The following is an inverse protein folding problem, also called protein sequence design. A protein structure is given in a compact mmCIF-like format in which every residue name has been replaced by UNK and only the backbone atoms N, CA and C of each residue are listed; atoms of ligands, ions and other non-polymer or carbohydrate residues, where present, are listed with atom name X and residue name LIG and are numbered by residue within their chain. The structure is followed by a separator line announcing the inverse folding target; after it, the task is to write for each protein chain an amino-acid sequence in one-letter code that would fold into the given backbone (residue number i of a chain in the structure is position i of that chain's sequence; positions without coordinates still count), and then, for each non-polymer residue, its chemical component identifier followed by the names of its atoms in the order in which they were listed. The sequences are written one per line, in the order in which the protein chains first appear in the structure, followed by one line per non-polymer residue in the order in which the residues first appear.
data_IF_545966018366
#
_entry.id   IF_545966018366
#
_cell.length_a   1.000
_cell.length_b   1.000
_cell.length_c   1.000
_cell.angle_alpha   90.00
_cell.angle_beta   90.00
_cell.angle_gamma   90.00
#
_symmetry.space_group_name_H-M   'P 1'
#
loop_
_entity.id
_entity.type
_entity.pdbx_description
1 polymer ?
#
# COMPACT_ATOMS: atom_id res chain seq x y z
N UNK A 1 7.90 11.28 9.08
CA UNK A 1 6.19 11.43 10.20
C UNK A 1 6.97 10.97 11.41
N UNK A 2 7.88 10.40 11.86
CA UNK A 2 8.51 9.16 12.54
C UNK A 2 9.75 9.98 13.52
N UNK A 3 9.69 11.03 13.22
CA UNK A 3 11.13 11.42 13.74
C UNK A 3 11.60 11.64 14.96
N UNK A 4 12.69 11.07 15.89
CA UNK A 4 12.55 10.94 17.28
C UNK A 4 12.57 12.23 17.83
N UNK A 5 13.08 13.27 17.23
CA UNK A 5 12.80 14.65 18.58
C UNK A 5 11.33 15.58 17.83
N UNK A 6 11.01 15.83 17.05
CA UNK A 6 10.58 16.78 16.14
C UNK A 6 9.48 15.81 15.31
N UNK A 7 9.04 14.65 14.96
CA UNK A 7 8.05 13.91 14.51
C UNK A 7 6.46 14.13 14.90
N UNK A 8 5.81 14.11 13.80
CA UNK A 8 4.66 13.80 14.32
C UNK A 8 3.94 12.65 15.27
N UNK A 9 4.93 11.42 15.35
CA UNK A 9 4.84 10.24 16.09
C UNK A 9 5.01 10.81 17.52
N UNK A 10 6.31 11.68 17.74
CA UNK A 10 6.48 12.25 18.92
C UNK A 10 5.67 12.91 19.34
N UNK A 11 5.32 14.35 19.13
CA UNK A 11 4.23 14.99 18.75
C UNK A 11 3.15 14.40 19.57
N UNK A 12 2.33 13.23 19.07
CA UNK A 12 1.32 12.70 19.20
C UNK A 12 1.50 11.93 20.65
N UNK A 13 2.40 11.11 20.69
CA UNK A 13 3.03 10.34 21.97
C UNK A 13 2.90 11.22 23.11
N UNK A 14 3.52 12.72 22.58
CA UNK A 14 3.43 13.43 24.23
C UNK A 14 2.11 13.84 24.63
N UNK A 15 0.88 13.99 24.11
CA UNK A 15 -0.04 14.08 24.33
C UNK A 15 -1.00 13.11 24.68
N UNK A 16 -0.88 11.67 23.79
CA UNK A 16 -1.48 10.20 24.28
C UNK A 16 -0.74 9.64 24.24
N UNK A 17 -0.24 9.02 25.81
CA UNK A 17 0.98 7.94 25.93
C UNK A 17 0.85 6.71 25.34
N UNK A 18 -0.18 6.58 25.36
CA UNK A 18 -0.85 5.14 25.34
C UNK A 18 -1.15 4.78 23.91
N UNK A 19 -1.03 5.61 23.00
CA UNK A 19 -1.26 5.54 21.02
C UNK A 19 -0.14 4.77 20.69
N UNK A 20 -0.74 3.90 19.61
CA UNK A 20 0.07 2.98 18.89
C UNK A 20 0.37 3.65 17.69
N UNK A 21 2.19 3.81 17.11
CA UNK A 21 1.95 4.39 16.18
C UNK A 21 2.55 2.92 15.14
N UNK A 22 1.44 2.40 14.49
CA UNK A 22 1.26 1.79 13.31
C UNK A 22 1.42 2.45 11.99
N UNK A 23 2.91 1.73 11.56
CA UNK A 23 3.39 2.24 10.17
C UNK A 23 1.89 1.23 9.15
N UNK A 24 1.78 2.09 8.17
CA UNK A 24 0.88 1.32 7.51
C UNK A 24 1.31 0.22 6.50
N UNK A 25 0.92 -0.87 6.56
CA UNK A 25 1.80 -2.10 5.92
C UNK A 25 1.81 -2.05 4.43
N UNK A 26 1.19 -1.53 3.65
CA UNK A 26 1.12 -0.88 2.46
C UNK A 26 3.06 -0.22 2.07
N UNK A 27 2.53 0.82 2.76
CA UNK A 27 4.28 1.67 2.85
C UNK A 27 5.15 0.81 3.20
N UNK A 28 4.94 0.27 4.35
CA UNK A 28 6.23 -0.94 4.67
C UNK A 28 6.54 -1.96 3.77
N UNK A 29 5.74 -2.73 2.63
CA UNK A 29 5.93 -3.21 1.81
C UNK A 29 6.82 -2.64 0.79
N UNK A 30 6.50 -1.53 0.02
CA UNK A 30 7.09 -0.47 -0.69
C UNK A 30 7.98 -0.30 -0.30
N UNK A 31 7.99 -0.43 1.25
CA UNK A 31 9.78 0.62 1.49
C UNK A 31 11.24 -0.98 1.67
N UNK A 32 10.10 -2.53 2.11
CA UNK A 32 11.24 -3.41 2.03
C UNK A 32 11.59 -3.39 0.33
N UNK A 33 10.61 -3.00 -0.80
CA UNK A 33 11.36 -3.60 -2.01
C UNK A 33 12.44 -2.24 -2.11
N UNK A 34 12.04 -0.35 -2.05
CA UNK A 34 12.71 -0.48 -2.37
C UNK A 34 14.28 -0.28 -1.84
N UNK A 35 14.12 -0.58 0.08
CA UNK A 35 15.39 -1.15 0.53
C UNK A 35 16.52 -1.99 -0.51
N UNK A 36 15.95 -2.61 -0.94
CA UNK A 36 16.69 -4.15 -2.10
C UNK A 36 16.99 -3.35 -3.20
N UNK A 37 16.37 -2.69 -3.47
CA UNK A 37 16.67 -1.84 -4.82
C UNK A 37 17.96 -0.91 -4.39
N UNK A 38 18.31 -0.09 -3.28
CA UNK A 38 18.89 0.60 -2.83
C UNK A 38 20.73 -0.87 -2.71
N UNK A 39 20.36 -0.92 -1.66
CA UNK A 39 21.58 -1.83 -1.56
C UNK A 39 21.97 -2.83 -2.94
N UNK A 40 21.36 -3.44 -3.49
CA UNK A 40 21.54 -4.22 -4.10
C UNK A 40 22.37 -3.72 -5.41
N UNK A 41 23.94 -3.37 -5.92
CA UNK A 41 23.86 -2.74 -7.23
C UNK A 41 22.84 -3.06 -8.56
N UNK A 42 23.07 -4.57 -9.49
CA UNK A 42 22.26 -4.93 -9.77
C UNK A 42 20.63 -4.85 -9.99
N UNK A 43 19.92 -4.87 -9.28
CA UNK A 43 18.73 -3.96 -8.48
C UNK A 43 18.30 -2.75 -8.60
N UNK A 44 19.86 -1.80 -8.22
CA UNK A 44 19.37 0.01 -8.59
C UNK A 44 19.26 -0.06 -9.99
N UNK A 45 20.30 -0.46 -10.60
CA UNK A 45 20.70 -0.57 -12.41
C UNK A 45 19.45 -0.99 -12.72
N UNK A 46 18.94 -2.20 -12.77
CA UNK A 46 17.31 -2.59 -13.25
C UNK A 46 16.50 -1.68 -13.13
N UNK A 47 16.24 -0.79 -11.52
CA UNK A 47 15.29 -0.11 -11.81
C UNK A 47 15.03 1.67 -12.13
N UNK A 48 17.08 1.91 -12.55
CA UNK A 48 17.12 2.97 -13.19
C UNK A 48 16.65 3.00 -14.77
N UNK A 49 17.05 1.64 -14.93
CA UNK A 49 16.63 1.32 -16.85
C UNK A 49 15.31 0.82 -16.87
N UNK A 50 14.14 0.62 -15.59
CA UNK A 50 12.64 0.42 -16.30
C UNK A 50 12.18 2.02 -16.09
N UNK A 51 12.48 2.81 -15.59
CA UNK A 51 12.66 4.31 -15.42
C UNK A 51 12.82 4.97 -16.72
N UNK A 52 14.10 4.39 -17.29
CA UNK A 52 14.61 5.55 -18.66
C UNK A 52 13.33 4.60 -19.89
N UNK A 53 12.68 3.44 -19.69
CA UNK A 53 11.75 3.40 -20.70
C UNK A 53 10.83 4.24 -20.77
N UNK A 54 9.90 4.33 -19.75
CA UNK A 54 9.10 5.57 -19.83
C UNK A 54 9.68 6.65 -19.44
N UNK A 55 10.63 7.58 -19.35
CA UNK A 55 11.11 8.73 -19.76
C UNK A 55 11.28 9.00 -21.01
N UNK A 56 11.75 8.18 -21.95
CA UNK A 56 12.18 8.00 -23.48
C UNK A 56 11.13 8.29 -23.82
N UNK A 57 9.97 7.63 -23.47
CA UNK A 57 8.98 7.65 -24.34
C UNK A 57 7.84 8.80 -24.05
N UNK A 58 7.65 9.41 -22.43
CA UNK A 58 6.60 10.28 -22.12
C UNK A 58 7.75 11.65 -22.49
N UNK A 59 8.59 11.95 -22.70
CA UNK A 59 8.95 13.32 -23.15
C UNK A 59 8.68 13.91 -24.26
N UNK A 60 8.41 12.98 -25.30
CA UNK A 60 8.12 13.42 -26.71
C UNK A 60 6.30 12.82 -27.25
N UNK A 61 5.77 13.37 -27.68
CA UNK A 61 4.57 13.21 -28.49
C UNK A 61 4.62 12.14 -29.05
N UNK A 62 5.71 12.35 -30.37
CA UNK A 62 5.96 11.75 -31.94
C UNK A 62 6.57 10.00 -31.18
N UNK A 63 7.15 10.10 -30.14
CA UNK A 63 7.50 8.75 -28.91
C UNK A 63 6.49 7.97 -28.77
N UNK A 64 5.90 8.94 -27.66
CA UNK A 64 4.62 8.31 -27.30
C UNK A 64 3.49 7.27 -28.35
N UNK A 65 3.60 8.46 -29.37
CA UNK A 65 2.81 7.90 -30.39
C UNK A 65 2.98 6.76 -31.01
N UNK A 66 4.66 6.21 -31.58
CA UNK A 66 5.16 5.08 -31.80
C UNK A 66 4.78 3.76 -30.70
N UNK A 67 4.05 4.20 -29.20
CA UNK A 67 3.92 3.15 -28.81
C UNK A 67 2.28 2.87 -29.02
N UNK A 68 1.98 4.24 -29.29
CA UNK A 68 -0.06 4.06 -29.33
C UNK A 68 -0.06 2.70 -30.50
N UNK A 69 0.42 3.30 -31.97
CA UNK A 69 0.43 2.56 -32.83
C UNK A 69 0.58 1.00 -32.68
N UNK A 70 1.34 0.62 -31.84
CA UNK A 70 1.12 -0.88 -31.33
C UNK A 70 0.33 -0.95 -30.23
N UNK A 71 -0.67 -0.46 -29.97
CA UNK A 71 -1.92 -0.60 -29.06
C UNK A 71 -1.12 -0.54 -27.30
N UNK A 72 -0.28 -0.08 -27.12
CA UNK A 72 0.00 0.23 -25.56
C UNK A 72 0.76 1.49 -24.87
N UNK A 73 0.88 1.33 -23.95
CA UNK A 73 1.57 2.57 -23.21
C UNK A 73 2.12 1.70 -21.96
N UNK A 74 3.27 2.78 -21.66
CA UNK A 74 3.93 2.41 -20.32
C UNK A 74 3.38 2.95 -19.41
N UNK A 75 3.17 3.03 -18.40
CA UNK A 75 2.59 3.04 -16.88
C UNK A 75 3.55 4.38 -17.01
N UNK A 76 2.76 5.73 -16.44
CA UNK A 76 3.01 7.22 -15.36
C UNK A 76 4.00 6.60 -14.65
N UNK A 77 5.28 7.73 -14.81
CA UNK A 77 6.42 6.97 -13.68
C UNK A 77 5.68 7.80 -12.30
N UNK A 78 6.01 6.93 -11.32
CA UNK A 78 6.38 7.40 -9.80
C UNK A 78 7.26 6.72 -8.93
N UNK A 79 8.17 8.03 -8.49
CA UNK A 79 9.56 7.53 -8.11
C UNK A 79 9.05 7.17 -6.55
N UNK A 80 7.80 7.25 -5.93
CA UNK A 80 7.58 6.69 -4.66
C UNK A 80 6.98 5.12 -4.32
N UNK A 81 6.13 4.46 -5.58
CA UNK A 81 5.43 3.76 -5.91
C UNK A 81 5.53 2.53 -6.55
N UNK A 82 6.03 1.38 -5.70
CA UNK A 82 6.27 -0.01 -6.05
C UNK A 82 5.04 -0.49 -7.25
N UNK A 83 3.95 0.03 -7.13
CA UNK A 83 3.02 -0.30 -8.30
C UNK A 83 3.63 0.38 -9.72
N UNK A 84 4.49 1.28 -9.88
CA UNK A 84 4.97 2.04 -11.25
C UNK A 84 5.72 1.08 -11.74
N UNK A 85 7.13 0.16 -10.39
CA UNK A 85 8.23 -0.67 -11.19
C UNK A 85 7.49 -1.96 -11.72
N UNK A 86 6.34 -2.30 -10.88
CA UNK A 86 5.83 -3.78 -11.25
C UNK A 86 4.83 -3.60 -12.64
N UNK A 87 3.77 -2.40 -12.95
CA UNK A 87 3.40 -2.65 -13.93
C UNK A 87 4.47 -2.34 -15.08
N UNK A 88 5.60 -1.25 -15.49
CA UNK A 88 6.54 -1.48 -16.01
C UNK A 88 7.33 -2.72 -16.74
N UNK A 89 7.67 -3.63 -15.58
CA UNK A 89 8.51 -4.54 -16.01
C UNK A 89 7.31 -5.52 -16.45
N UNK A 90 6.33 -5.30 -16.01
CA UNK A 90 5.31 -6.16 -16.66
C UNK A 90 5.23 -6.10 -18.14
N UNK A 91 4.93 -4.74 -18.15
CA UNK A 91 4.73 -4.10 -19.77
C UNK A 91 5.67 -4.01 -20.50
N UNK A 92 7.09 -4.07 -20.03
CA UNK A 92 7.82 -4.76 -21.02
C UNK A 92 8.39 -5.89 -21.30
N UNK A 93 8.24 -7.07 -20.29
CA UNK A 93 7.95 -7.90 -20.81
C UNK A 93 6.63 -8.61 -21.69
N UNK A 94 5.88 -8.20 -21.42
CA UNK A 94 5.10 -8.26 -22.52
C UNK A 94 5.33 -7.94 -23.75
N UNK A 95 5.57 -6.58 -23.90
CA UNK A 95 5.67 -5.79 -25.48
C UNK A 95 7.11 -5.90 -25.86
N UNK A 96 7.99 -7.27 -25.35
CA UNK A 96 9.29 -7.05 -25.08
C UNK A 96 9.83 -6.29 -26.81
N UNK A 97 9.43 -7.35 -27.50
CA UNK A 97 9.55 -7.26 -29.19
C UNK A 97 8.92 -6.12 -29.64
N UNK A 98 7.94 -5.57 -29.49
CA UNK A 98 7.43 -5.01 -29.89
C UNK A 98 8.22 -3.47 -29.65
N UNK A 99 8.59 -3.07 -28.17
CA UNK A 99 9.61 -2.30 -28.27
C UNK A 99 10.89 -2.29 -28.73
N UNK A 100 11.48 -3.91 -28.49
CA UNK A 100 12.75 -3.44 -29.97
C UNK A 100 12.79 -3.22 -31.28
N UNK A 101 11.80 -3.28 -31.55
CA UNK A 101 11.35 -3.11 -33.03
C UNK A 101 10.91 -1.48 -32.87
N UNK A 102 10.49 -0.62 -32.29
CA UNK A 102 10.28 0.44 -31.75
C UNK A 102 11.36 1.52 -31.98
N UNK A 103 12.38 0.65 -30.59
CA UNK A 103 13.87 1.50 -30.52
C UNK A 103 14.81 1.48 -31.82
N UNK A 104 14.53 -0.06 -33.03
CA UNK A 104 15.47 0.25 -34.07
C UNK A 104 14.96 0.82 -34.92
N UNK A 105 13.58 1.24 -35.22
CA UNK A 105 12.70 1.89 -36.28
C UNK A 105 13.50 3.87 -35.89
N UNK A 106 13.37 3.70 -34.23
CA UNK A 106 14.03 5.31 -33.92
C UNK A 106 15.45 5.28 -34.28
N UNK A 107 16.30 4.35 -34.16
CA UNK A 107 18.04 3.96 -34.69
C UNK A 107 18.05 4.44 -36.02
N UNK A 108 17.31 3.84 -37.19
CA UNK A 108 17.21 3.23 -38.14
C UNK A 108 16.46 4.70 -39.45
N UNK A 109 15.73 5.22 -39.15
CA UNK A 109 15.11 6.26 -39.19
C UNK A 109 15.59 7.64 -39.57
N UNK A 110 15.74 8.08 -40.43
CA UNK A 110 16.18 9.42 -40.66
C UNK A 110 15.62 10.99 -39.91
N UNK A 111 14.56 10.66 -39.96
CA UNK A 111 13.78 11.46 -38.79
C UNK A 111 13.81 12.10 -37.18
N UNK A 112 14.49 11.58 -36.65
CA UNK A 112 14.76 11.39 -35.68
C UNK A 112 16.05 12.29 -35.39
N UNK A 113 16.42 13.24 -33.69
CA UNK A 113 17.10 14.02 -33.02
C UNK A 113 18.30 12.87 -32.82
N UNK A 114 19.62 13.48 -32.45
CA UNK A 114 20.76 12.43 -31.99
C UNK A 114 20.40 12.11 -30.95
N UNK A 115 20.27 12.79 -30.30
CA UNK A 115 19.18 12.48 -28.45
C UNK A 115 18.92 11.34 -28.57
N UNK A 116 17.57 11.31 -28.98
CA UNK A 116 16.96 10.32 -29.39
C UNK A 116 17.47 8.61 -29.53
N UNK A 117 18.13 8.90 -30.78
CA UNK A 117 19.00 7.61 -31.82
C UNK A 117 19.58 7.76 -30.80
N UNK A 118 20.52 8.08 -29.58
CA UNK A 118 21.82 7.44 -29.01
C UNK A 118 20.90 7.19 -27.63
N UNK A 119 19.43 7.95 -27.36
CA UNK A 119 19.19 7.01 -26.22
C UNK A 119 18.19 5.74 -26.46
N UNK A 120 17.84 6.02 -27.55
CA UNK A 120 17.32 4.55 -28.27
C UNK A 120 18.30 3.21 -28.37
N UNK A 121 19.48 3.51 -28.75
CA UNK A 121 20.34 2.57 -28.94
C UNK A 121 20.55 2.10 -27.74
N UNK A 122 20.91 3.17 -27.07
CA UNK A 122 21.00 2.50 -25.40
C UNK A 122 20.36 1.98 -24.65
N UNK A 123 19.35 2.23 -24.41
CA UNK A 123 17.92 1.19 -24.36
C UNK A 123 17.92 0.02 -25.14
N UNK A 124 17.66 0.25 -26.25
CA UNK A 124 18.21 -1.42 -26.90
C UNK A 124 19.29 -2.18 -26.66
N UNK A 125 20.51 -1.54 -26.25
CA UNK A 125 21.13 -2.70 -25.51
C UNK A 125 21.04 -2.88 -24.32
N UNK A 126 19.93 -2.27 -23.25
CA UNK A 126 19.41 -3.21 -22.43
C UNK A 126 18.78 -3.96 -22.63
N UNK A 127 17.45 -4.37 -23.45
CA UNK A 127 17.02 -5.34 -24.67
C UNK A 127 17.80 -6.28 -24.35
N UNK A 128 18.84 -6.24 -24.98
CA UNK A 128 20.26 -7.16 -25.26
C UNK A 128 21.23 -7.91 -24.31
N UNK A 129 21.19 -6.98 -23.16
CA UNK A 129 21.35 -7.05 -21.52
C UNK A 129 20.94 -8.86 -21.24
N UNK A 130 21.70 -9.78 -21.31
CA UNK A 130 21.10 -10.92 -20.47
C UNK A 130 20.93 -10.57 -19.40
N UNK A 131 21.88 -10.26 -18.84
CA UNK A 131 21.77 -9.76 -16.93
C UNK A 131 20.52 -9.24 -16.58
N UNK A 132 20.02 -7.51 -17.70
CA UNK A 132 18.69 -7.48 -17.67
C UNK A 132 17.47 -8.09 -17.94
N UNK A 133 17.21 -8.68 -19.02
CA UNK A 133 16.23 -9.49 -19.12
C UNK A 133 16.08 -10.69 -18.31
N UNK A 134 16.96 -11.12 -18.04
CA UNK A 134 17.02 -12.24 -16.65
C UNK A 134 16.41 -11.81 -15.17
N UNK A 135 16.97 -10.20 -15.25
CA UNK A 135 16.36 -9.75 -13.75
C UNK A 135 15.01 -9.07 -13.99
N UNK A 136 14.67 -8.78 -15.25
CA UNK A 136 13.31 -8.15 -15.24
C UNK A 136 12.12 -9.61 -15.83
N UNK A 137 12.54 -10.84 -15.97
CA UNK A 137 12.16 -12.43 -15.55
C UNK A 137 11.64 -12.89 -14.06
N UNK A 138 13.16 -12.30 -13.61
CA UNK A 138 12.87 -12.59 -12.09
C UNK A 138 11.75 -12.03 -11.19
N UNK A 139 12.04 -10.55 -11.48
CA UNK A 139 10.81 -9.77 -10.54
C UNK A 139 9.69 -9.89 -11.38
N UNK A 140 9.45 -10.15 -12.65
CA UNK A 140 8.46 -10.46 -12.71
C UNK A 140 7.70 -11.59 -11.65
N UNK A 141 8.02 -12.90 -11.49
CA UNK A 141 7.92 -13.64 -10.70
C UNK A 141 7.46 -13.14 -9.31
N UNK A 142 8.57 -12.32 -8.85
CA UNK A 142 8.67 -11.43 -7.24
C UNK A 142 7.31 -10.83 -7.22
N UNK A 143 7.13 -10.01 -8.54
CA UNK A 143 5.66 -8.83 -8.62
C UNK A 143 4.56 -9.94 -8.41
N UNK A 144 3.95 -10.91 -8.99
CA UNK A 144 3.13 -11.58 -8.42
C UNK A 144 2.69 -12.05 -7.32
N UNK A 145 3.63 -12.02 -6.37
CA UNK A 145 3.17 -12.34 -4.88
C UNK A 145 2.93 -10.81 -4.33
N UNK A 146 4.18 -10.11 -4.82
CA UNK A 146 4.05 -8.65 -3.81
C UNK A 146 2.62 -7.99 -4.25
N UNK A 147 2.34 -7.87 -5.38
CA UNK A 147 1.29 -7.06 -5.97
C UNK A 147 0.11 -7.88 -5.16
N UNK A 148 -0.22 -9.16 -5.33
CA UNK A 148 -0.60 -10.03 -4.43
C UNK A 148 -1.04 -8.90 -3.32
N UNK A 149 -0.04 -8.99 -1.99
CA UNK A 149 -0.35 -8.76 -0.92
C UNK A 149 -0.64 -7.62 -1.03
N UNK A 150 -0.32 -6.34 -1.61
CA UNK A 150 -0.41 -5.04 -2.05
C UNK A 150 -1.76 -4.25 -2.16
N UNK A 151 -2.44 -5.09 -2.85
CA UNK A 151 -3.45 -5.04 -3.36
C UNK A 151 -4.69 -5.32 -2.11
N UNK A 152 -4.41 -6.43 -1.40
CA UNK A 152 -5.21 -6.99 -0.63
C UNK A 152 -5.12 -5.82 0.78
N UNK A 153 -3.75 -5.42 1.10
CA UNK A 153 -3.65 -4.22 2.04
C UNK A 153 -4.34 -2.83 1.49
N UNK A 154 -4.42 -3.12 0.16
CA UNK A 154 -5.71 -1.69 -0.18
C UNK A 154 -6.64 -1.94 -0.43
N UNK A 155 -7.17 -2.92 0.10
CA UNK A 155 -8.58 -3.63 -0.33
C UNK A 155 -9.35 -2.68 0.42
N UNK A 156 -10.78 -2.51 0.95
CA UNK A 156 -11.93 -1.98 1.83
C UNK A 156 -12.01 -2.38 2.87
N UNK A 157 -11.75 -3.89 3.00
CA UNK A 157 -11.97 -4.71 3.90
C UNK A 157 -11.19 -4.36 5.13
N UNK A 158 -11.31 -3.66 5.76
CA UNK A 158 -10.82 -3.13 7.59
C UNK A 158 -11.05 -4.33 8.21
N UNK A 159 -11.69 -5.48 8.09
CA UNK A 159 -12.02 -6.53 9.27
C UNK A 159 -11.09 -7.66 9.75
N UNK A 160 -9.61 -8.09 8.70
CA UNK A 160 -8.69 -8.48 9.86
C UNK A 160 -7.11 -8.46 9.58
N UNK A 161 -6.86 -7.55 10.56
CA UNK A 161 -5.64 -7.38 10.70
C UNK A 161 -4.78 -8.70 10.35
N UNK A 162 -5.01 -9.57 11.33
CA UNK A 162 -4.77 -11.06 10.83
C UNK A 162 -4.85 -11.23 9.86
N UNK A 163 -5.60 -11.39 8.89
CA UNK A 163 -5.57 -11.79 7.27
C UNK A 163 -4.44 -10.87 7.02
N UNK A 164 -3.77 -9.60 7.14
CA UNK A 164 -2.80 -8.88 6.22
C UNK A 164 -1.47 -10.14 6.90
N UNK A 165 -1.32 -10.10 8.65
CA UNK A 165 0.07 -10.55 8.83
C UNK A 165 -0.34 -12.14 8.15
N UNK A 166 -1.35 -13.04 7.67
CA UNK A 166 -1.15 -13.96 7.30
C UNK A 166 -0.66 -14.14 5.49
N UNK A 167 -1.13 -13.21 5.04
CA UNK A 167 -0.59 -12.66 3.94
C UNK A 167 0.72 -12.46 3.63
N UNK A 168 1.35 -11.17 4.83
CA UNK A 168 2.90 -11.11 5.01
C UNK A 168 3.08 -12.77 5.21
N UNK A 169 3.00 -13.13 5.97
CA UNK A 169 3.67 -14.31 6.21
C UNK A 169 3.76 -15.68 5.06
N UNK A 170 2.81 -15.22 4.19
CA UNK A 170 2.71 -16.60 2.59
C UNK A 170 3.51 -15.70 1.99
N UNK A 171 3.71 -14.85 1.81
CA UNK A 171 4.80 -13.69 0.77
C UNK A 171 6.06 -14.07 1.41
N UNK A 172 6.50 -14.12 2.82
CA UNK A 172 7.84 -14.68 2.71
C UNK A 172 7.69 -15.80 2.66
N UNK A 173 6.84 -16.86 3.13
CA UNK A 173 7.22 -18.27 2.30
C UNK A 173 7.09 -18.36 1.06
N UNK A 174 6.21 -17.49 0.34
CA UNK A 174 6.71 -17.73 -1.60
C UNK A 174 8.34 -17.23 -1.11
N UNK A 175 8.39 -15.98 -1.31
CA UNK A 175 10.01 -15.66 -1.39
C UNK A 175 11.06 -16.63 -1.10
N UNK A 176 10.72 -17.56 -0.03
CA UNK A 176 11.66 -18.71 0.55
C UNK A 176 11.55 -19.47 -0.98
N UNK A 177 10.44 -19.84 -1.06
CA UNK A 177 10.16 -21.21 -2.15
C UNK A 177 10.70 -20.47 -3.79
N UNK A 178 11.25 -19.53 -3.76
CA UNK A 178 11.52 -18.87 -4.96
C UNK A 178 13.31 -19.25 -4.70
N UNK A 179 13.67 -19.59 -3.63
CA UNK A 179 15.02 -19.30 -3.09
C UNK A 179 15.62 -20.92 -3.64
N UNK A 180 15.51 -21.14 -4.70
CA UNK A 180 15.87 -22.57 -5.50
C UNK A 180 16.71 -22.95 -6.47
N UNK A 181 17.40 -23.32 -6.82
CA UNK A 181 18.38 -23.67 -8.24
C UNK A 181 17.16 -23.83 -9.51
N UNK A 182 16.27 -24.06 -9.11
CA UNK A 182 15.23 -24.47 -10.10
C UNK A 182 14.74 -23.16 -10.97
N UNK A 183 14.50 -22.76 -9.65
CA UNK A 183 14.13 -20.92 -10.03
C UNK A 183 15.22 -20.06 -11.16
N UNK A 184 16.21 -20.44 -10.61
CA UNK A 184 17.55 -19.73 -11.24
C UNK A 184 17.10 -20.12 -13.26
N UNK A 185 17.12 -21.31 -13.15
CA UNK A 185 17.27 -22.57 -14.27
C UNK A 185 16.29 -21.67 -14.84
N UNK A 186 14.66 -21.87 -14.70
CA UNK A 186 13.59 -21.60 -15.24
C UNK A 186 13.24 -19.76 -15.54
N UNK A 187 14.10 -18.97 -14.85
CA UNK A 187 14.50 -17.90 -15.02
C UNK A 187 15.10 -17.36 -16.11
N UNK A 188 16.23 -18.25 -16.45
CA UNK A 188 17.29 -18.42 -17.80
C UNK A 188 16.38 -18.47 -18.99
N UNK A 189 15.92 -20.14 -19.04
CA UNK A 189 15.16 -20.46 -19.98
C UNK A 189 13.99 -19.48 -20.61
N UNK A 190 13.09 -18.68 -19.03
CA UNK A 190 12.09 -17.70 -20.20
C UNK A 190 12.97 -16.46 -20.74
N UNK A 191 13.96 -16.06 -20.30
CA UNK A 191 14.99 -15.26 -20.52
C UNK A 191 15.16 -15.50 -22.30
N UNK A 192 15.51 -16.72 -22.43
CA UNK A 192 15.82 -16.98 -23.54
C UNK A 192 14.76 -17.15 -24.59
N UNK A 193 13.49 -17.28 -24.21
CA UNK A 193 12.44 -17.18 -24.60
C UNK A 193 12.06 -16.11 -25.51
N UNK A 194 12.48 -14.63 -24.50
CA UNK A 194 12.28 -13.76 -24.56
C UNK A 194 13.62 -13.03 -25.99
N UNK A 195 14.63 -14.02 -25.82
CA UNK A 195 15.52 -13.27 -26.49
C UNK A 195 16.63 -14.54 -26.95
N UNK A 196 16.05 -15.13 -27.95
CA UNK A 196 16.74 -16.18 -28.54
C UNK A 196 18.25 -16.55 -28.25
N UNK A 197 18.85 -15.13 -28.61
CA UNK A 197 20.44 -14.66 -28.67
C UNK A 197 20.81 -15.10 -27.66
N UNK A 198 20.81 -15.39 -26.34
CA UNK A 198 20.84 -15.42 -24.83
C UNK A 198 21.33 -16.80 -24.52
N UNK A 199 23.00 -16.93 -24.32
CA UNK A 199 23.58 -18.32 -23.91
C UNK A 199 23.99 -17.83 -22.55
N UNK A 200 23.18 -18.94 -21.55
CA UNK A 200 23.54 -18.74 -20.35
C UNK A 200 25.00 -19.58 -19.52
N UNK A 201 25.87 -19.79 -20.14
CA UNK A 201 26.97 -20.08 -19.29
C UNK A 201 27.07 -21.17 -18.00
N UNK A 202 28.09 -21.87 -17.44
CA UNK A 202 27.90 -22.33 -15.84
C UNK A 202 28.61 -21.22 -14.89
N UNK A 203 29.39 -20.12 -15.71
CA UNK A 203 30.05 -18.88 -14.98
C UNK A 203 28.92 -17.83 -14.43
N UNK A 204 28.01 -17.73 -15.60
CA UNK A 204 26.96 -16.64 -15.23
C UNK A 204 26.30 -17.06 -14.88
N UNK A 205 25.58 -18.30 -15.08
CA UNK A 205 24.59 -18.54 -13.89
C UNK A 205 24.51 -18.90 -12.67
N UNK A 206 26.18 -18.93 -12.17
CA UNK A 206 26.59 -19.18 -10.99
C UNK A 206 26.73 -17.33 -10.16
N UNK A 207 26.47 -16.86 -11.41
CA UNK A 207 26.58 -15.14 -10.84
C UNK A 207 25.29 -14.87 -10.38
N UNK A 208 23.99 -15.26 -11.47
CA UNK A 208 22.80 -14.53 -11.50
C UNK A 208 22.29 -15.69 -10.31
N UNK A 209 23.13 -17.16 -9.99
CA UNK A 209 22.11 -17.13 -8.78
C UNK A 209 22.51 -16.67 -7.43
N UNK A 210 23.64 -16.43 -7.25
CA UNK A 210 24.54 -15.27 -5.98
C UNK A 210 23.32 -14.30 -6.33
N UNK A 211 23.05 -13.21 -6.92
CA UNK A 211 22.34 -11.87 -7.45
C UNK A 211 21.09 -12.14 -6.95
N UNK A 212 20.22 -13.99 -7.31
CA UNK A 212 19.17 -14.10 -6.99
C UNK A 212 19.04 -14.01 -5.12
N UNK A 213 19.83 -15.04 -4.73
CA UNK A 213 19.67 -15.42 -3.83
C UNK A 213 20.15 -13.61 -2.48
N UNK A 214 21.02 -12.87 -3.08
CA UNK A 214 21.10 -12.09 -2.16
C UNK A 214 19.91 -10.88 -2.46
N UNK A 215 19.06 -11.13 -3.67
CA UNK A 215 17.62 -10.45 -3.87
C UNK A 215 17.26 -11.08 -2.78
N UNK A 216 16.14 -12.33 -2.98
CA UNK A 216 15.54 -12.80 -2.26
C UNK A 216 15.83 -12.61 -0.47
N UNK A 217 17.04 -12.97 -0.15
CA UNK A 217 17.57 -12.66 1.15
C UNK A 217 17.53 -11.38 1.84
N UNK A 218 17.45 -10.51 1.19
CA UNK A 218 17.42 -9.39 1.52
C UNK A 218 15.64 -8.56 1.52
N UNK A 219 15.35 -9.18 0.69
CA UNK A 219 13.26 -8.76 1.12
C UNK A 219 12.87 -9.83 2.47
N UNK A 220 13.36 -10.63 2.05
CA UNK A 220 12.89 -11.49 3.26
C UNK A 220 13.32 -10.87 4.62
N UNK A 221 14.54 -10.83 5.05
CA UNK A 221 15.08 -10.00 6.09
C UNK A 221 14.54 -8.35 6.24
N UNK A 222 14.00 -7.89 5.54
CA UNK A 222 13.28 -6.49 5.39
C UNK A 222 12.09 -6.65 5.82
N UNK A 223 11.38 -7.80 4.86
CA UNK A 223 10.21 -8.14 5.77
C UNK A 223 10.11 -8.42 7.19
N UNK A 224 11.24 -9.36 7.65
CA UNK A 224 11.62 -9.86 9.29
C UNK A 224 11.41 -8.48 10.23
N UNK A 225 12.15 -7.60 9.44
CA UNK A 225 12.29 -6.31 10.42
C UNK A 225 11.35 -5.42 10.13
N UNK A 226 10.33 -5.43 9.13
CA UNK A 226 9.60 -4.04 9.21
C UNK A 226 8.31 -4.73 9.93
N UNK A 227 7.97 -5.53 10.18
CA UNK A 227 6.77 -6.25 10.08
C UNK A 227 7.08 -6.86 11.65
N UNK A 228 8.27 -6.64 11.94
CA UNK A 228 8.45 -7.43 13.40
C UNK A 228 7.60 -6.75 14.37
N UNK A 229 7.24 -5.35 14.63
CA UNK A 229 5.88 -4.70 15.79
C UNK A 229 4.55 -5.47 15.19
N UNK A 230 4.28 -6.11 14.26
CA UNK A 230 3.11 -7.08 14.04
C UNK A 230 2.61 -7.70 15.82
N UNK A 231 3.44 -8.26 16.29
CA UNK A 231 3.35 -8.95 17.42
C UNK A 231 2.55 -8.09 18.82
N UNK A 232 2.39 -6.73 18.34
CA UNK A 232 1.94 -5.54 19.38
C UNK A 232 0.70 -5.64 19.30
N UNK A 233 -0.19 -6.34 17.57
CA UNK A 233 -1.28 -6.38 17.39
C UNK A 233 -2.34 -7.46 17.89
N UNK A 234 -1.21 -8.58 18.52
CA UNK A 234 -2.36 -10.07 18.62
C UNK A 234 -3.24 -9.71 19.42
N UNK A 235 -3.41 -8.66 20.27
CA UNK A 235 -4.87 -8.45 21.05
C UNK A 235 -6.07 -8.16 20.17
N UNK A 236 -5.54 -8.27 18.64
CA UNK A 236 -6.86 -8.13 18.10
C UNK A 236 -7.39 -9.43 17.38
N UNK A 237 -6.49 -10.49 17.69
CA UNK A 237 -7.28 -11.77 17.91
C UNK A 237 -8.23 -11.72 18.86
N UNK A 238 -8.34 -11.36 19.85
CA UNK A 238 -9.56 -11.65 20.68
C UNK A 238 -11.27 -11.20 19.86
N UNK A 239 -11.06 -10.59 18.95
CA UNK A 239 -11.90 -10.27 18.05
C UNK A 239 -12.34 -10.91 17.00
N UNK A 240 -11.56 -11.85 16.82
CA UNK A 240 -11.39 -12.74 15.45
C UNK A 240 -12.73 -13.82 15.32
N UNK A 241 -13.96 -13.49 14.72
CA UNK A 241 -14.91 -14.39 14.31
C UNK A 241 -14.30 -15.57 13.94
N UNK A 242 -13.33 -15.65 13.66
CA UNK A 242 -13.58 -17.13 13.39
C UNK A 242 -12.15 -17.87 13.97
N UNK A 243 -11.86 -17.66 14.97
CA UNK A 243 -11.74 -18.26 16.66
C UNK A 243 -12.60 -17.97 17.40
N UNK A 244 -14.03 -18.37 17.75
CA UNK A 244 -14.65 -17.72 18.46
C UNK A 244 -15.20 -19.09 19.24
N UNK A 245 -15.31 -20.20 18.40
CA UNK A 245 -15.48 -21.32 18.82
C UNK A 245 -14.10 -22.14 19.17
N UNK A 246 -13.15 -22.03 18.90
CA UNK A 246 -11.76 -21.94 19.29
C UNK A 246 -11.49 -21.62 21.16
N UNK A 247 -12.01 -20.18 21.29
CA UNK A 247 -11.72 -19.25 22.78
C UNK A 247 -13.15 -19.73 23.44
N UNK A 248 -14.20 -20.20 23.46
CA UNK A 248 -15.39 -21.43 24.11
C UNK A 248 -14.86 -22.13 24.69
N UNK A 249 -13.90 -23.35 23.89
CA UNK A 249 -13.20 -24.25 24.58
C UNK A 249 -11.93 -23.74 25.03
N UNK A 250 -11.05 -23.05 24.44
CA UNK A 250 -9.58 -22.53 25.29
C UNK A 250 -9.56 -20.60 25.00
N UNK A 251 -9.97 -20.17 26.38
CA UNK A 251 -9.87 -18.91 26.64
C UNK A 251 -8.29 -18.31 26.06
N UNK A 252 -8.05 -17.08 25.36
CA UNK A 252 -7.01 -16.86 24.98
C UNK A 252 -6.23 -15.76 26.27
N UNK A 253 -5.85 -15.99 27.05
CA UNK A 253 -5.33 -15.40 28.58
C UNK A 253 -4.06 -14.75 27.82
N UNK A 254 -3.10 -15.10 27.18
CA UNK A 254 -1.63 -14.77 26.83
C UNK A 254 -2.32 -13.23 26.25
N UNK A 255 -3.35 -13.18 25.53
CA UNK A 255 -3.55 -12.00 24.37
C UNK A 255 -4.42 -10.95 24.82
N UNK A 256 -5.02 -11.28 26.26
CA UNK A 256 -5.94 -10.61 27.08
C UNK A 256 -4.74 -10.03 28.13
N UNK A 257 -3.99 -10.41 28.70
CA UNK A 257 -2.45 -10.13 29.36
C UNK A 257 -1.92 -8.56 28.41
N UNK A 258 -1.80 -9.25 26.92
CA UNK A 258 -0.76 -8.41 26.53
C UNK A 258 -1.51 -7.28 26.07
N UNK A 259 -3.14 -7.03 26.16
CA UNK A 259 -3.67 -6.07 25.99
C UNK A 259 -3.88 -5.36 27.15
N UNK A 260 -3.48 -5.69 28.09
CA UNK A 260 -3.98 -4.92 30.00
C UNK A 260 -2.39 -4.45 29.80
N UNK A 261 -1.55 -5.12 29.79
CA UNK A 261 0.02 -4.28 29.40
C UNK A 261 0.10 -3.31 28.54
N UNK A 262 -0.29 -3.59 27.11
CA UNK A 262 -0.31 -2.02 26.58
C UNK A 262 -1.33 -0.81 26.54
N UNK A 263 -2.39 -0.94 27.01
CA UNK A 263 -3.38 -0.40 27.48
C UNK A 263 -3.97 -0.44 28.92
N UNK A 264 -2.93 0.50 29.54
CA UNK A 264 -3.03 0.53 31.79
C UNK A 264 -4.58 1.25 31.78
N UNK A 265 -5.72 1.35 32.64
CA UNK A 265 -6.46 1.41 33.03
C UNK A 265 -6.96 1.65 32.18
N UNK A 266 -7.21 1.85 30.84
CA UNK A 266 -8.26 1.30 29.93
C UNK A 266 -9.20 0.30 30.16
N UNK A 267 -9.64 -0.62 30.33
CA UNK A 267 -10.34 -1.86 30.36
C UNK A 267 -10.48 -2.70 31.95
N UNK A 268 -11.22 -3.21 32.40
CA UNK A 268 -11.40 -3.74 33.34
C UNK A 268 -11.29 -5.50 33.19
N UNK A 269 -10.31 -5.88 33.55
CA UNK A 269 -9.68 -7.30 33.52
C UNK A 269 -11.37 -8.48 33.46
N UNK A 270 -11.88 -8.34 35.01
CA UNK A 270 -12.84 -9.66 34.95
C UNK A 270 -13.83 -9.28 34.32
N UNK A 271 -14.92 -7.94 34.09
CA UNK A 271 -15.65 -7.33 33.35
C UNK A 271 -15.38 -7.67 31.93
N UNK A 272 -14.23 -7.71 30.89
CA UNK A 272 -13.98 -7.68 29.82
C UNK A 272 -13.47 -9.35 29.68
N UNK A 273 -12.79 -10.23 30.45
CA UNK A 273 -13.01 -11.64 30.47
C UNK A 273 -14.26 -12.27 30.10
N UNK A 274 -15.48 -11.95 31.05
CA UNK A 274 -16.95 -12.06 30.91
C UNK A 274 -17.63 -11.80 29.97
N UNK A 275 -17.55 -10.83 29.49
CA UNK A 275 -18.13 -10.10 28.11
C UNK A 275 -17.45 -11.04 27.10
N UNK A 276 -16.14 -11.25 27.10
CA UNK A 276 -15.61 -11.96 25.81
C UNK A 276 -16.17 -13.54 25.54
N UNK A 277 -16.62 -14.15 27.14
CA UNK A 277 -16.94 -15.49 27.38
C UNK A 277 -18.31 -15.43 26.64
N UNK A 278 -19.18 -14.86 26.81
CA UNK A 278 -20.45 -14.87 26.75
C UNK A 278 -20.74 -14.58 25.19
N UNK A 279 -19.40 -13.67 24.83
CA UNK A 279 -19.47 -13.60 22.85
C UNK A 279 -19.11 -14.77 22.23
N UNK A 280 -18.17 -15.37 23.11
CA UNK A 280 -17.79 -16.55 22.34
C UNK A 280 -18.50 -18.17 22.14
N UNK A 281 -19.38 -17.66 22.88
CA UNK A 281 -20.61 -19.06 23.24
C UNK A 281 -21.53 -18.50 22.40
N UNK A 282 -21.96 -17.60 22.42
CA UNK A 282 -23.04 -16.93 21.54
C UNK A 282 -22.80 -17.34 19.89
N UNK A 283 -23.33 -18.31 18.94
CA UNK A 283 -23.30 -18.26 17.70
C UNK A 283 -23.82 -17.19 16.63
N UNK A 284 -24.58 -16.49 17.12
CA UNK A 284 -25.58 -15.93 16.44
C UNK A 284 -24.31 -14.21 16.85
N UNK A 285 -23.34 -14.18 17.64
CA UNK A 285 -22.48 -13.00 17.50
C UNK A 285 -21.24 -13.72 16.84
N UNK A 286 -21.16 -14.57 16.28
CA UNK A 286 -20.13 -14.89 15.00
C UNK A 286 -19.85 -13.69 13.77
N UNK A 287 -19.71 -12.49 14.11
CA UNK A 287 -19.55 -11.60 13.21
C UNK A 287 -18.44 -10.87 13.28
N UNK A 288 -17.79 -10.31 12.26
CA UNK A 288 -17.13 -9.20 12.31
C UNK A 288 -17.08 -8.05 13.21
N UNK A 289 -15.90 -7.31 13.68
CA UNK A 289 -16.22 -6.19 14.75
C UNK A 289 -17.11 -5.60 14.39
N UNK A 290 -17.21 -4.77 12.93
CA UNK A 290 -17.89 -4.05 12.59
C UNK A 290 -19.24 -3.78 12.68
N UNK A 291 -19.98 -5.41 12.22
CA UNK A 291 -21.23 -6.00 12.34
C UNK A 291 -21.60 -6.24 13.91
N UNK A 292 -20.80 -6.75 14.14
CA UNK A 292 -21.00 -7.17 15.86
C UNK A 292 -21.11 -5.86 16.76
N UNK A 293 -20.58 -4.66 16.43
CA UNK A 293 -20.58 -3.03 17.08
C UNK A 293 -21.87 -2.72 16.39
N UNK A 294 -21.96 -2.88 15.39
CA UNK A 294 -23.38 -2.28 15.20
C UNK A 294 -24.89 -3.02 15.22
N UNK A 295 -24.70 -4.33 15.79
CA UNK A 295 -25.65 -4.69 16.37
C UNK A 295 -25.86 -4.63 17.99
N UNK A 296 -24.58 -4.54 18.67
CA UNK A 296 -24.69 -4.07 20.05
C UNK A 296 -25.20 -2.93 20.07
N UNK A 297 -25.08 -1.68 19.21
CA UNK A 297 -25.60 -0.33 19.06
C UNK A 297 -26.79 -0.19 18.60
N UNK A 298 -27.34 -1.29 17.98
CA UNK A 298 -28.83 -0.78 17.40
C UNK A 298 -29.78 -1.87 18.71
N UNK A 299 -29.38 -2.54 19.34
CA UNK A 299 -29.86 -3.18 20.22
C UNK A 299 -29.45 -2.43 21.61
N UNK A 300 -29.00 -1.20 21.44
CA UNK A 300 -29.17 -0.54 23.10
C UNK A 300 -28.07 -1.41 24.12
N UNK A 301 -27.26 -2.31 23.54
CA UNK A 301 -26.99 -3.20 24.62
C UNK A 301 -25.34 -2.76 24.97
N UNK A 302 -25.10 -1.70 24.82
CA UNK A 302 -23.31 -1.24 24.71
C UNK A 302 -23.11 -0.77 26.64
N UNK A 303 -24.28 -1.02 27.84
CA UNK A 303 -23.79 -1.29 28.85
C UNK A 303 -23.58 -2.39 29.65
N UNK A 304 -24.45 -3.55 29.06
CA UNK A 304 -24.05 -4.79 29.30
C UNK A 304 -22.33 -5.36 28.30
N UNK A 305 -22.30 -4.76 26.90
CA UNK A 305 -20.78 -5.30 26.42
C UNK A 305 -19.77 -4.17 26.86
N UNK A 306 -19.99 -3.51 27.44
CA UNK A 306 -19.48 -2.06 27.79
C UNK A 306 -17.83 -1.99 27.20
N UNK A 307 -17.47 -3.26 28.17
CA UNK A 307 -15.59 -3.53 27.57
C UNK A 307 -15.55 -3.79 25.88
N UNK A 308 -16.32 -4.75 25.68
CA UNK A 308 -15.93 -5.40 24.45
C UNK A 308 -16.16 -3.95 23.57
N UNK A 309 -17.10 -3.31 23.82
CA UNK A 309 -17.70 -2.17 23.21
C UNK A 309 -16.40 -1.24 22.83
N UNK A 310 -15.59 -1.01 23.51
CA UNK A 310 -14.20 -0.18 24.01
C UNK A 310 -13.01 -0.66 22.93
N UNK A 311 -13.49 -2.23 23.24
CA UNK A 311 -12.18 -3.09 22.58
C UNK A 311 -12.93 -2.99 21.02
N UNK A 312 -13.58 -3.79 20.16
CA UNK A 312 -14.14 -3.31 18.93
C UNK A 312 -13.59 -1.81 18.81
N UNK A 313 -14.49 -0.39 19.53
CA UNK A 313 -13.86 0.59 18.72
C UNK A 313 -12.28 0.82 18.65
N UNK A 314 -11.42 0.46 19.41
CA UNK A 314 -10.10 0.39 19.40
C UNK A 314 -9.99 -0.27 18.28
N UNK A 315 -10.20 -1.48 17.99
CA UNK A 315 -9.86 -2.07 16.79
C UNK A 315 -9.98 -1.66 16.26
N UNK A 316 -11.11 -1.31 15.50
CA UNK A 316 -11.94 -0.70 14.15
C UNK A 316 -11.47 0.65 13.74
N UNK A 317 -10.07 1.54 15.01
CA UNK A 317 -9.52 2.59 14.90
C UNK A 317 -8.14 2.38 14.70
N UNK A 318 -7.77 1.50 14.27
CA UNK A 318 -6.48 0.91 14.25
C UNK A 318 -5.73 1.43 12.43
N UNK A 319 -5.23 2.17 11.76
CA UNK A 319 -4.94 2.45 11.14
C UNK A 319 -3.76 1.45 10.37
N UNK A 320 -4.14 0.01 9.94
CA UNK A 320 -3.27 -0.99 9.56
C UNK A 320 -2.90 -0.75 7.77
N UNK A 321 -4.19 -0.24 7.54
CA UNK A 321 -4.19 -0.11 6.11
C UNK A 321 -4.71 1.22 5.11
N UNK A 322 -3.59 1.40 3.82
CA UNK A 322 -3.65 2.72 2.98
C UNK A 322 -5.00 3.48 2.40
N UNK A 323 -6.00 2.77 2.63
CA UNK A 323 -6.74 2.65 1.95
C UNK A 323 -7.73 3.91 1.79
N UNK A 324 -7.36 4.41 3.33
CA UNK A 324 -8.26 5.48 4.27
C UNK A 324 -7.44 6.83 3.88
N UNK A 325 -6.51 6.86 4.31
CA UNK A 325 -5.18 7.71 4.19
C UNK A 325 -4.72 8.14 2.61
N UNK A 326 -4.86 6.84 1.90
CA UNK A 326 -4.32 7.03 -0.35
C UNK A 326 -5.77 8.01 -0.58
N UNK A 327 -7.05 8.05 -0.05
CA UNK A 327 -8.27 8.38 -0.68
C UNK A 327 -7.99 9.73 -0.26
N UNK A 328 -7.91 10.53 1.12
CA UNK A 328 -7.96 11.61 1.47
C UNK A 328 -7.00 12.04 0.44
N UNK A 329 -5.24 11.24 0.46
CA UNK A 329 -3.98 12.52 -0.53
C UNK A 329 -4.76 12.76 -1.96
N UNK A 330 -5.16 11.76 -2.42
CA UNK A 330 -6.05 11.58 -3.79
C UNK A 330 -7.28 12.92 -4.01
N UNK A 331 -7.60 13.17 -3.01
CA UNK A 331 -8.83 14.08 -3.11
C UNK A 331 -7.89 15.31 -2.49
N UNK A 332 -7.45 15.42 -1.48
CA UNK A 332 -6.36 16.35 -1.27
C UNK A 332 -5.78 17.21 -3.13
N UNK A 333 -4.77 16.11 -3.57
CA UNK A 333 -4.51 16.65 -5.02
C UNK A 333 -5.86 17.06 -5.92
N UNK A 334 -6.95 17.16 -5.94
CA UNK A 334 -8.08 18.12 -6.76
C UNK A 334 -8.37 19.23 -6.13
N UNK A 335 -8.07 19.20 -4.55
CA UNK A 335 -8.50 20.46 -3.74
C UNK A 335 -7.45 21.71 -4.01
N UNK A 336 -6.00 20.76 -4.02
CA UNK A 336 -5.09 21.68 -3.68
C UNK A 336 -4.35 21.48 -5.01
N UNK A 337 -4.24 22.06 -6.16
CA UNK A 337 -4.29 22.63 -7.07
C UNK A 337 -2.77 23.25 -7.35
N UNK A 338 -2.23 23.20 -8.69
CA UNK A 338 -1.24 24.29 -8.65
C UNK A 338 -1.64 25.79 -8.93
N UNK A 339 -3.05 25.81 -9.24
CA UNK A 339 -3.83 27.29 -9.23
C UNK A 339 -4.52 27.70 -8.15
N UNK A 340 -4.37 26.87 -7.51
CA UNK A 340 -5.20 26.76 -5.61
C UNK A 340 -3.90 26.24 -4.69
N UNK A 341 -3.15 27.11 -4.64
CA UNK A 341 -1.84 26.82 -3.89
C UNK A 341 -1.38 27.51 -2.89
N UNK A 342 -2.63 28.92 -2.58
CA UNK A 342 -2.50 30.22 -1.61
C UNK A 342 -3.81 29.99 -1.32
N UNK A 343 -4.49 28.99 -0.49
CA UNK A 343 -5.30 28.63 0.45
C UNK A 343 -4.67 28.45 1.63
N UNK A 344 -5.63 28.77 2.58
CA UNK A 344 -5.26 28.63 4.00
C UNK A 344 -5.91 27.44 4.32
N UNK A 345 -4.81 26.71 5.66
CA UNK A 345 -5.14 25.32 6.02
C UNK A 345 -6.71 25.22 6.78
N UNK A 346 -7.56 26.23 7.51
CA UNK A 346 -8.31 25.91 7.48
C UNK A 346 -9.77 25.76 6.07
N UNK A 347 -9.50 26.08 5.39
CA UNK A 347 -10.36 26.36 4.32
C UNK A 347 -9.77 24.85 3.31
N UNK A 348 -8.49 24.75 3.51
CA UNK A 348 -8.25 23.21 3.25
C UNK A 348 -8.28 22.39 3.55
N UNK A 349 -8.72 22.42 4.94
CA UNK A 349 -8.89 21.06 5.90
C UNK A 349 -10.78 20.96 5.80
N UNK A 350 -11.83 22.17 5.63
CA UNK A 350 -13.33 22.14 5.55
C UNK A 350 -13.28 21.72 3.73
N UNK A 351 -12.58 21.87 3.15
CA UNK A 351 -12.94 21.55 1.39
C UNK A 351 -12.45 19.92 1.51
N UNK A 352 -11.70 19.33 2.17
CA UNK A 352 -11.42 17.99 2.26
C UNK A 352 -11.85 17.10 3.33
N UNK A 353 -12.68 17.98 4.21
CA UNK A 353 -13.91 17.26 4.84
C UNK A 353 -15.19 16.98 4.33
N UNK A 354 -15.46 17.91 3.66
CA UNK A 354 -16.90 17.69 2.25
C UNK A 354 -16.49 17.06 1.06
N UNK A 355 -14.98 16.57 0.52
CA UNK A 355 -14.93 15.68 -0.19
C UNK A 355 -14.46 14.60 0.21
N UNK A 356 -14.00 13.76 1.33
CA UNK A 356 -14.19 12.59 2.18
C UNK A 356 -15.51 12.24 2.10
N UNK A 357 -16.54 13.06 2.38
CA UNK A 357 -17.36 13.11 2.78
C UNK A 357 -19.05 13.28 1.79
N UNK A 358 -18.20 13.09 0.48
CA UNK A 358 -19.30 13.48 -0.66
C UNK A 358 -20.52 12.50 -0.29
N UNK A 359 -20.73 11.61 -0.34
CA UNK A 359 -21.82 10.09 0.19
C UNK A 359 -23.06 10.66 0.88
N UNK A 360 -21.85 10.87 2.27
CA UNK A 360 -22.85 11.72 3.57
C UNK A 360 -23.86 12.88 3.27
N UNK A 361 -22.68 13.94 2.31
CA UNK A 361 -23.39 14.36 2.25
C UNK A 361 -24.40 14.65 0.61
N UNK A 362 -24.53 14.58 0.12
CA UNK A 362 -25.22 13.37 -0.94
C UNK A 362 -26.39 12.99 -0.45
N UNK A 363 -26.18 12.46 0.78
CA UNK A 363 -27.33 11.49 1.60
C UNK A 363 -28.47 12.67 2.42
N UNK A 364 -27.93 13.59 3.10
CA UNK A 364 -28.07 14.39 3.73
C UNK A 364 -28.60 15.71 2.93
N UNK A 365 -28.08 15.54 2.03
CA UNK A 365 -29.37 16.70 0.42
C UNK A 365 -30.01 16.30 0.28
N UNK A 366 -30.39 14.80 0.13
CA UNK A 366 -32.01 14.46 -0.12
C UNK A 366 -33.20 14.88 0.49
N UNK A 367 -32.59 15.50 2.16
CA UNK A 367 -33.72 16.05 3.25
C UNK A 367 -33.48 17.52 2.52
N UNK A 368 -34.78 18.08 2.05
CA UNK A 368 -34.84 19.73 1.62
C UNK A 368 -34.62 20.52 3.07
N UNK A 369 -34.74 20.19 4.15
CA UNK A 369 -34.75 20.77 5.24
C UNK A 369 -33.84 21.01 5.65
N UNK A 370 -32.46 20.35 5.71
CA UNK A 370 -31.01 19.93 5.47
C UNK A 370 -30.59 20.92 4.80
N UNK A 371 -31.09 21.54 3.87
CA UNK A 371 -30.62 22.20 2.41
C UNK A 371 -31.21 23.41 3.04
N UNK A 372 -32.28 23.82 3.49
CA UNK A 372 -32.97 25.33 3.33
C UNK A 372 -32.15 25.51 4.50
N UNK A 373 -32.14 24.66 5.47
CA UNK A 373 -31.73 25.39 6.75
C UNK A 373 -30.04 25.91 6.49
N UNK A 374 -29.35 25.02 5.96
CA UNK A 374 -27.85 25.81 5.11
C UNK A 374 -28.21 27.69 4.42
N UNK A 375 -29.27 27.16 4.14
CA UNK A 375 -29.79 28.41 2.98
C UNK A 375 -29.92 29.54 4.52
N UNK A 376 -30.85 29.30 4.70
CA UNK A 376 -31.18 30.45 5.96
C UNK A 376 -29.99 30.89 6.73
N UNK A 377 -28.91 29.73 7.14
CA UNK A 377 -27.64 29.93 8.04
C UNK A 377 -26.93 30.69 7.56
N UNK A 378 -26.49 30.83 6.03
CA UNK A 378 -25.89 31.21 5.10
C UNK A 378 -26.24 32.64 4.65
N UNK A 379 -27.51 32.64 4.34
CA UNK A 379 -28.46 33.91 4.27
C UNK A 379 -28.46 34.98 5.78
N UNK A 380 -28.42 34.53 7.04
CA UNK A 380 -28.01 35.53 8.09
C UNK A 380 -26.73 35.86 7.73
N UNK A 381 -25.63 35.37 7.20
CA UNK A 381 -24.38 35.51 7.71
C UNK A 381 -24.54 37.02 6.41
N UNK A 382 -23.88 38.07 7.20
CA UNK A 382 -24.29 39.69 6.93
C UNK A 382 -23.39 40.10 5.36
N UNK A 383 -22.61 39.22 5.24
CA UNK A 383 -21.61 39.58 3.61
C UNK A 383 -21.85 38.56 2.60
N UNK A 384 -22.38 37.26 3.07
CA UNK A 384 -22.48 36.61 1.74
C UNK A 384 -21.61 35.96 1.19
N UNK A 385 -20.37 35.96 2.12
CA UNK A 385 -19.07 35.68 2.11
C UNK A 385 -18.58 35.55 3.43
N UNK A 386 -18.09 34.32 3.99
CA UNK A 386 -17.78 34.12 5.39
C UNK A 386 -16.28 33.98 4.80
N UNK A 387 -15.58 35.30 5.33
CA UNK A 387 -14.37 35.90 5.98
C UNK A 387 -13.93 35.39 7.54
N UNK A 388 -12.85 34.09 7.31
CA UNK A 388 -12.87 33.97 8.92
C UNK A 388 -11.99 34.77 9.17
N UNK A 389 -11.95 36.27 9.67
CA UNK A 389 -10.66 36.85 10.49
C UNK A 389 -10.53 36.62 11.76
N UNK A 390 -9.67 35.91 12.14
CA UNK A 390 -9.01 35.81 13.25
C UNK A 390 -8.28 36.77 13.76
N UNK A 391 -9.16 37.82 14.41
CA UNK A 391 -8.17 39.36 15.35
C UNK A 391 -7.86 38.46 16.74
N UNK A 392 -6.49 38.58 17.19
CA UNK A 392 -5.71 38.20 18.18
C UNK A 392 -6.01 39.80 18.81
N UNK A 393 -6.68 40.36 20.18
CA UNK A 393 -6.19 40.53 21.09
C UNK A 393 -6.27 39.27 22.50
#
# INVERSE_FOLDING_TARGET
MSGAKNGVQSLIKNIYPNVLFIHCYAHQLNLVLLYGAKKIKPVKLFICNLTMFHTFFSRSSKRSELLRQQGFKLPNHSDTRWNYHSRAASTIKTHFIELKNAFTHVIEEPNWDHISISTASGILDKLSDAQFVYLLVLFNKIFIYTDHVFNFLQSKILSNIKSCISEIQNLKKNLEDLRKEQTVNTCCDEAIQLNNDFEYGDKQKNNLRKITYDILDSLIVQINIRFEDTSQLEFVELTNEKKFDIYHNTFPECKLIKLLKQYPNMFEENRLRNELSVIYSDNNKHLPPHKLLDLIIKNNLQEIYSQFTKLCQLVLTIPATTASSERSMSTLKRIKSFLRNTMTNERLTNLSSLAIEKNLLGVMAKDPTFVESIIDDFAKKKDRRIELEYKII
#
